data_IF_282625052883
#
_entry.id   IF_282625052883
#
_cell.length_a   1.000
_cell.length_b   1.000
_cell.length_c   1.000
_cell.angle_alpha   90.00
_cell.angle_beta   90.00
_cell.angle_gamma   90.00
#
_symmetry.space_group_name_H-M   'P 1'
#
loop_
_entity.id
_entity.type
_entity.pdbx_description
1 polymer ?
#
# COMPACT_ATOMS: atom_id res chain seq x y z
N UNK A 1 -7.18 6.29 -19.60
CA UNK A 1 -6.92 6.24 -18.10
C UNK A 1 -7.81 5.13 -17.29
N UNK A 2 -7.28 4.11 -16.92
CA UNK A 2 -8.00 2.52 -16.56
C UNK A 2 -8.81 3.32 -15.20
N UNK A 3 -9.80 3.37 -14.70
CA UNK A 3 -10.18 3.67 -14.14
C UNK A 3 -10.44 2.68 -13.05
N UNK A 4 -10.19 2.88 -11.71
CA UNK A 4 -10.58 2.26 -10.14
C UNK A 4 -12.04 1.73 -10.49
N UNK A 5 -12.71 0.87 -10.15
CA UNK A 5 -14.43 0.43 -9.97
C UNK A 5 -14.71 0.85 -8.88
N UNK A 6 -15.54 1.17 -9.25
CA UNK A 6 -16.76 1.59 -7.82
C UNK A 6 -16.63 0.83 -6.49
N UNK A 7 -16.03 2.01 -5.16
CA UNK A 7 -16.31 0.56 -4.22
C UNK A 7 -14.28 0.42 -3.98
N UNK A 8 -13.39 0.54 -4.74
CA UNK A 8 -11.85 0.52 -4.11
C UNK A 8 -11.88 1.29 -2.83
N UNK A 9 -11.25 0.52 -2.10
CA UNK A 9 -10.86 1.04 -0.97
C UNK A 9 -9.56 1.77 -1.11
N UNK A 10 -9.13 2.62 -0.17
CA UNK A 10 -7.60 3.37 -0.41
C UNK A 10 -7.07 3.22 0.73
N UNK A 11 -5.94 2.45 1.16
CA UNK A 11 -4.94 1.81 2.50
C UNK A 11 -3.68 3.06 2.58
N UNK A 12 -3.38 3.80 3.36
CA UNK A 12 -1.90 4.49 3.78
C UNK A 12 -1.76 3.24 4.88
N UNK A 13 -0.25 3.15 4.25
CA UNK A 13 0.28 2.71 5.73
C UNK A 13 0.80 3.66 6.44
N UNK A 14 0.33 3.56 7.75
CA UNK A 14 0.74 4.71 8.43
C UNK A 14 2.37 4.77 8.96
N UNK A 15 3.27 3.29 8.50
CA UNK A 15 4.35 3.55 9.40
C UNK A 15 4.80 3.65 8.20
N UNK A 16 6.76 4.12 8.51
CA UNK A 16 7.47 3.93 7.37
C UNK A 16 7.56 3.12 6.43
N UNK A 17 7.94 2.50 5.58
CA UNK A 17 8.24 1.08 4.70
C UNK A 17 9.57 1.38 4.10
N UNK A 18 10.10 0.35 4.13
CA UNK A 18 11.48 0.00 3.01
C UNK A 18 10.64 0.13 2.02
N UNK A 19 11.30 1.25 0.97
CA UNK A 19 10.99 1.02 -0.33
C UNK A 19 11.90 0.10 -1.13
N UNK A 20 12.64 -0.49 -0.45
CA UNK A 20 12.99 -1.13 -1.25
C UNK A 20 12.99 -2.98 -1.27
N UNK A 21 11.83 -2.76 -0.43
CA UNK A 21 10.82 -4.14 -0.45
C UNK A 21 10.05 -4.41 -1.76
N UNK A 22 10.21 -5.49 -2.39
CA UNK A 22 9.75 -6.18 -3.54
C UNK A 22 8.43 -6.46 -2.91
N UNK A 23 7.57 -6.63 -4.34
CA UNK A 23 6.38 -7.17 -4.05
C UNK A 23 5.73 -8.08 -3.25
N UNK A 24 5.69 -8.77 -3.23
CA UNK A 24 5.74 -9.95 -2.47
C UNK A 24 5.74 -9.85 -0.84
N UNK A 25 7.20 -8.98 -0.35
CA UNK A 25 7.26 -8.43 0.88
C UNK A 25 6.02 -7.51 1.44
N UNK A 26 5.61 -6.74 0.53
CA UNK A 26 4.58 -5.27 0.36
C UNK A 26 3.31 -6.43 0.85
N UNK A 27 3.14 -7.04 -0.10
CA UNK A 27 1.95 -8.08 0.38
C UNK A 27 1.74 -8.78 1.30
N UNK A 28 2.79 -9.14 1.85
CA UNK A 28 3.14 -9.97 3.23
C UNK A 28 2.64 -8.66 4.39
N UNK A 29 3.37 -7.76 3.68
CA UNK A 29 2.51 -6.71 5.11
C UNK A 29 1.36 -6.48 5.03
N UNK A 30 0.65 -5.95 4.13
CA UNK A 30 -1.05 -5.84 3.81
C UNK A 30 -1.52 -6.92 5.14
N UNK A 31 -1.02 -8.18 4.76
CA UNK A 31 -1.65 -9.53 5.04
C UNK A 31 -1.32 -9.56 6.55
N UNK A 32 0.18 -8.85 7.47
CA UNK A 32 0.17 -9.48 8.23
C UNK A 32 0.35 -7.91 9.32
N UNK A 33 0.49 -6.72 9.01
CA UNK A 33 0.45 -5.75 9.73
C UNK A 33 -0.88 -4.54 9.52
N UNK A 34 -1.96 -5.27 8.17
CA UNK A 34 -3.04 -3.92 8.10
C UNK A 34 -4.45 -5.26 8.14
N UNK A 35 -4.32 -6.63 7.96
CA UNK A 35 -4.62 -7.87 8.61
C UNK A 35 -5.78 -7.36 7.39
N UNK A 36 -5.24 -7.33 5.90
CA UNK A 36 -6.14 -7.58 4.64
C UNK A 36 -5.76 -8.31 3.66
N UNK A 37 -6.47 -9.04 2.57
CA UNK A 37 -5.92 -9.39 1.81
C UNK A 37 -5.31 -8.42 0.66
N UNK A 38 -4.31 -9.01 0.25
CA UNK A 38 -3.35 -7.76 -0.88
C UNK A 38 -4.25 -8.10 -1.95
N UNK A 39 -4.96 -9.13 -2.24
CA UNK A 39 -5.72 -9.44 -4.06
C UNK A 39 -7.18 -8.80 -3.78
N UNK A 40 -7.77 -8.43 -2.90
CA UNK A 40 -8.73 -7.91 -2.87
C UNK A 40 -9.35 -7.04 -4.15
N UNK A 41 -8.46 -6.23 -4.87
CA UNK A 41 -9.22 -5.62 -5.85
C UNK A 41 -9.09 -4.11 -4.91
N UNK A 42 -8.22 -3.85 -3.88
CA UNK A 42 -8.08 -2.54 -3.34
C UNK A 42 -6.39 -1.98 -3.44
N UNK A 43 -6.70 -0.24 -2.89
CA UNK A 43 -5.01 0.15 -3.35
C UNK A 43 -4.48 -0.06 -2.01
N UNK A 44 -3.42 -0.24 -1.60
CA UNK A 44 -2.33 -0.20 -0.40
C UNK A 44 -1.21 0.68 -0.82
N UNK A 45 -1.32 2.18 -0.20
CA UNK A 45 0.18 2.50 -0.44
C UNK A 45 0.94 2.73 0.99
N UNK A 46 1.89 2.99 0.31
CA UNK A 46 3.18 3.33 1.42
C UNK A 46 4.46 4.09 0.99
N UNK A 47 4.92 4.37 2.60
CA UNK A 47 5.43 5.97 2.29
C UNK A 47 7.10 5.18 3.00
N UNK A 48 7.93 5.57 2.07
CA UNK A 48 9.48 5.81 2.64
C UNK A 48 9.79 6.81 3.70
N UNK A 49 10.94 6.40 4.24
CA UNK A 49 11.15 7.91 5.58
C UNK A 49 11.71 8.94 4.90
N UNK A 50 11.95 8.82 3.22
CA UNK A 50 12.14 10.18 2.47
C UNK A 50 11.38 10.89 1.92
N UNK A 51 9.86 10.00 2.40
CA UNK A 51 8.55 10.26 1.43
C UNK A 51 7.46 11.58 1.80
N UNK A 52 8.87 13.09 2.43
CA UNK A 52 7.79 14.11 2.30
C UNK A 52 8.00 15.25 0.93
N UNK A 53 7.84 14.48 -0.18
CA UNK A 53 7.94 15.86 -1.47
C UNK A 53 6.56 15.75 -1.81
N UNK A 54 5.49 16.37 -0.68
CA UNK A 54 4.38 17.14 -1.10
C UNK A 54 4.59 18.71 -0.98
N UNK A 55 5.37 19.22 -1.97
CA UNK A 55 5.87 20.38 -1.65
C UNK A 55 4.96 21.34 -2.83
#
# INVERSE_FOLDING_TARGET
MIGLPSGTRVWLAARVTDMRAGFNSLAAKVQTVLERDPFCGHVFVFRGKRGSLVT
#
